data_IF_720431057067
#
_entry.id   IF_720431057067
#
_cell.length_a   1.000
_cell.length_b   1.000
_cell.length_c   1.000
_cell.angle_alpha   90.00
_cell.angle_beta   90.00
_cell.angle_gamma   90.00
#
_symmetry.space_group_name_H-M   'P 1'
#
loop_
_entity.id
_entity.type
_entity.pdbx_description
1 polymer ?
#
# COMPACT_ATOMS: atom_id res chain seq x y z
N UNK A 1 -2.14 -27.11 -53.78
CA UNK A 1 -2.67 -27.59 -52.18
C UNK A 1 -1.66 -27.51 -50.81
N UNK A 2 -1.25 -26.45 -50.15
CA UNK A 2 -2.86 -25.56 -49.68
C UNK A 2 -2.13 -24.47 -49.62
N UNK A 3 -2.81 -23.51 -49.47
CA UNK A 3 -3.36 -22.18 -49.18
C UNK A 3 -2.96 -21.91 -47.48
N UNK A 4 -2.23 -21.00 -46.82
CA UNK A 4 -3.05 -20.05 -46.62
C UNK A 4 -3.81 -19.68 -45.29
N UNK A 5 -3.86 -19.81 -43.83
CA UNK A 5 -4.41 -19.18 -42.50
C UNK A 5 -5.69 -19.30 -42.82
N UNK A 6 -6.55 -19.48 -41.49
CA UNK A 6 -6.12 -18.43 -40.56
C UNK A 6 -6.51 -19.11 -39.07
N UNK A 7 -5.54 -18.33 -38.02
CA UNK A 7 -5.50 -18.86 -36.56
C UNK A 7 -7.29 -17.95 -36.24
N UNK A 8 -7.48 -18.90 -35.21
CA UNK A 8 -8.88 -18.10 -34.59
C UNK A 8 -8.70 -18.82 -33.14
N UNK A 9 -7.90 -17.88 -32.74
CA UNK A 9 -7.52 -17.23 -30.83
C UNK A 9 -8.72 -17.06 -30.68
N UNK A 10 -9.86 -17.73 -30.08
CA UNK A 10 -10.84 -17.64 -28.99
C UNK A 10 -10.31 -17.74 -28.41
N UNK A 11 -10.30 -16.70 -27.05
CA UNK A 11 -9.75 -15.24 -25.93
C UNK A 11 -10.77 -16.25 -24.67
N UNK A 12 -10.11 -17.64 -24.45
CA UNK A 12 -10.27 -17.64 -22.65
C UNK A 12 -10.12 -16.68 -21.80
N UNK A 13 -10.90 -15.84 -21.57
CA UNK A 13 -11.16 -15.01 -20.78
C UNK A 13 -10.69 -15.56 -19.39
N UNK A 14 -9.52 -15.88 -18.87
CA UNK A 14 -9.73 -16.88 -17.62
C UNK A 14 -9.69 -15.99 -16.17
N UNK A 15 -10.55 -15.62 -15.70
CA UNK A 15 -10.76 -15.34 -14.16
C UNK A 15 -9.59 -15.34 -13.36
N UNK A 16 -8.90 -14.61 -13.83
CA UNK A 16 -6.85 -15.09 -12.51
C UNK A 16 -7.81 -15.18 -11.20
N UNK A 17 -8.52 -16.06 -10.81
CA UNK A 17 -8.51 -16.39 -9.26
C UNK A 17 -6.80 -16.48 -9.16
N UNK A 18 -6.83 -15.50 -8.37
CA UNK A 18 -5.36 -15.29 -6.95
C UNK A 18 -5.78 -16.33 -6.21
N UNK A 19 -5.13 -17.74 -6.42
CA UNK A 19 -4.76 -18.73 -5.56
C UNK A 19 -4.22 -18.73 -4.66
N UNK A 20 -4.64 -17.41 -3.55
CA UNK A 20 -3.75 -17.15 -2.15
C UNK A 20 -3.02 -19.40 -1.59
N UNK A 21 -1.43 -19.06 -1.66
CA UNK A 21 -0.75 -19.91 -1.70
C UNK A 21 -0.79 -20.18 0.25
N UNK A 22 -1.44 -20.69 0.64
CA UNK A 22 -1.31 -20.75 2.32
C UNK A 22 -0.52 -21.71 2.71
N UNK A 23 0.86 -20.76 2.98
CA UNK A 23 2.08 -21.39 3.44
C UNK A 23 2.36 -21.60 4.51
N UNK A 24 1.77 -22.10 5.66
CA UNK A 24 2.14 -22.75 6.82
C UNK A 24 1.96 -21.72 8.08
N UNK A 25 1.40 -22.84 8.99
CA UNK A 25 1.94 -22.85 10.50
C UNK A 25 0.86 -21.79 11.11
N UNK A 26 -0.17 -22.52 11.61
CA UNK A 26 -0.97 -22.70 12.92
C UNK A 26 -1.20 -21.27 13.74
N UNK A 27 -2.37 -20.28 12.23
CA UNK A 27 -2.47 -19.08 13.04
C UNK A 27 -3.97 -19.15 12.11
N UNK A 28 -5.11 -18.87 12.24
CA UNK A 28 -6.47 -18.75 11.82
C UNK A 28 -6.83 -17.81 10.48
N UNK A 29 -7.27 -17.73 9.83
CA UNK A 29 -7.30 -16.68 8.83
C UNK A 29 -7.53 -15.06 9.13
N UNK A 30 -6.58 -14.77 8.48
CA UNK A 30 -6.08 -12.67 9.25
C UNK A 30 -7.60 -12.17 7.96
N UNK A 31 -8.67 -11.32 8.18
CA UNK A 31 -9.10 -10.59 7.06
C UNK A 31 -8.60 -9.04 7.36
N UNK A 32 -8.44 -8.47 6.57
CA UNK A 32 -7.99 -7.33 6.63
C UNK A 32 -9.22 -5.87 5.37
N UNK A 33 -9.24 -5.15 6.35
CA UNK A 33 -10.13 -4.78 5.71
C UNK A 33 -10.04 -2.79 5.24
N UNK A 34 -9.75 -2.32 4.26
CA UNK A 34 -9.00 -1.09 4.23
C UNK A 34 -10.30 -0.25 3.52
N UNK A 35 -10.47 0.94 4.49
CA UNK A 35 -11.79 2.19 3.74
C UNK A 35 -10.56 2.61 2.33
N UNK A 36 -11.34 2.95 1.41
CA UNK A 36 -11.05 3.56 0.47
C UNK A 36 -9.95 4.46 0.34
N UNK A 37 -10.34 5.27 1.70
CA UNK A 37 -9.64 6.99 1.94
C UNK A 37 -8.02 7.09 2.52
N UNK A 38 -7.89 5.65 3.01
CA UNK A 38 -6.91 5.78 3.19
C UNK A 38 -5.83 5.35 2.17
N UNK A 39 -6.14 4.83 1.02
CA UNK A 39 -5.73 4.90 -0.56
C UNK A 39 -5.38 5.76 -1.17
N UNK A 40 -6.74 6.69 -0.91
CA UNK A 40 -6.70 7.71 -1.62
C UNK A 40 -5.61 9.16 -0.86
N UNK A 41 -5.54 8.55 0.75
CA UNK A 41 -4.64 9.55 1.41
C UNK A 41 -3.19 9.35 1.05
N UNK A 42 -2.97 7.61 0.91
CA UNK A 42 -1.25 7.13 0.45
C UNK A 42 -0.89 7.82 -0.79
N UNK A 43 -2.10 7.77 -1.63
CA UNK A 43 -1.47 8.09 -3.10
C UNK A 43 -1.48 9.70 -3.02
N UNK A 44 -2.13 10.51 -2.24
CA UNK A 44 -2.15 12.06 -2.37
C UNK A 44 -0.72 12.16 -1.83
N UNK A 45 -0.59 11.95 -0.85
CA UNK A 45 0.86 12.06 0.23
C UNK A 45 2.39 11.51 -1.04
N UNK A 46 2.10 10.91 -1.48
CA UNK A 46 3.37 10.12 -2.17
C UNK A 46 3.10 11.18 -3.77
N UNK A 47 1.81 11.73 -4.07
CA UNK A 47 2.43 12.76 -5.31
C UNK A 47 2.98 13.86 -4.98
N UNK A 48 2.07 14.56 -3.97
CA UNK A 48 3.00 16.05 -3.44
C UNK A 48 3.88 15.58 -3.18
N UNK A 49 4.58 14.65 -2.39
CA UNK A 49 6.00 14.13 -2.24
C UNK A 49 7.35 14.26 -3.51
N UNK A 50 6.53 13.77 -4.44
CA UNK A 50 7.10 13.03 -5.88
C UNK A 50 7.42 14.80 -6.76
N UNK A 51 6.21 15.67 -6.92
CA UNK A 51 6.07 16.97 -7.76
C UNK A 51 7.04 17.54 -6.50
N UNK A 52 6.79 17.79 -5.51
CA UNK A 52 7.81 18.64 -4.40
C UNK A 52 9.09 18.53 -4.63
N UNK A 53 9.98 17.18 -5.04
CA UNK A 53 11.26 16.90 -5.41
C UNK A 53 11.38 17.36 -6.61
N UNK A 54 10.60 16.97 -7.80
CA UNK A 54 10.82 17.24 -8.87
C UNK A 54 10.83 18.67 -9.13
N UNK A 55 10.00 19.26 -8.04
CA UNK A 55 9.90 20.73 -8.64
C UNK A 55 11.86 21.39 -8.01
N UNK A 56 12.27 21.19 -6.93
CA UNK A 56 13.30 21.46 -6.20
C UNK A 56 14.66 20.24 -6.95
N UNK A 57 14.52 20.14 -7.75
CA UNK A 57 15.73 18.84 -8.28
C UNK A 57 16.17 18.11 -7.45
N UNK A 58 15.28 17.65 -6.10
CA UNK A 58 15.65 16.95 -5.89
C UNK A 58 15.32 15.36 -5.42
N UNK A 59 15.77 14.23 -5.44
CA UNK A 59 15.52 12.97 -4.99
C UNK A 59 13.66 12.86 -4.11
N UNK A 60 13.41 11.85 -4.58
CA UNK A 60 11.92 12.12 -3.66
C UNK A 60 12.28 11.10 -2.59
N UNK A 61 11.82 11.92 -1.40
CA UNK A 61 12.33 11.18 -0.61
C UNK A 61 10.94 9.96 -0.33
N UNK A 62 11.34 8.90 0.71
CA UNK A 62 10.33 8.01 1.01
C UNK A 62 9.00 8.55 1.80
N UNK A 63 7.94 8.11 1.31
CA UNK A 63 6.79 8.65 2.52
C UNK A 63 6.93 7.62 3.18
N UNK A 64 6.43 8.35 4.43
CA UNK A 64 5.86 7.48 5.75
C UNK A 64 4.86 7.92 6.40
N UNK A 65 3.86 7.17 7.00
CA UNK A 65 2.73 7.16 7.31
C UNK A 65 1.86 6.37 8.59
N UNK A 66 1.14 6.23 9.46
CA UNK A 66 0.31 5.60 10.28
C UNK A 66 -0.82 5.27 9.48
N UNK A 67 -1.49 3.73 9.94
CA UNK A 67 -2.71 4.06 9.95
C UNK A 67 -3.39 3.61 10.91
N UNK A 68 -4.54 3.64 10.49
CA UNK A 68 -5.48 3.95 12.01
C UNK A 68 -7.07 3.01 11.84
N UNK A 69 -7.06 2.13 12.51
CA UNK A 69 -7.83 1.27 12.51
C UNK A 69 -8.50 0.68 13.95
N UNK A 70 -9.60 -0.04 14.04
CA UNK A 70 -10.13 -1.08 15.14
C UNK A 70 -9.43 -2.55 14.40
N UNK A 71 -9.14 -3.06 15.63
CA UNK A 71 -8.92 -4.35 15.19
C UNK A 71 -9.96 -5.40 16.66
N UNK A 72 -10.65 -6.56 15.86
CA UNK A 72 -11.08 -7.28 16.40
C UNK A 72 -11.01 -9.05 16.46
N UNK A 73 -10.37 -9.20 17.38
CA UNK A 73 -10.04 -10.59 16.82
C UNK A 73 -8.57 -10.96 15.84
N UNK A 74 -8.73 -11.48 15.03
CA UNK A 74 -7.77 -11.41 13.47
C UNK A 74 -8.53 -10.63 12.05
N UNK A 75 -9.82 -10.03 12.60
CA UNK A 75 -10.18 -8.65 11.82
C UNK A 75 -9.96 -7.78 12.07
N UNK A 76 -9.17 -6.68 11.29
CA UNK A 76 -8.32 -5.54 11.23
C UNK A 76 -9.22 -4.29 9.89
N UNK A 77 -9.76 -3.40 10.90
CA UNK A 77 -10.62 -2.71 9.86
C UNK A 77 -9.58 -1.49 9.85
N UNK A 78 -9.20 -0.65 8.73
CA UNK A 78 -8.38 0.62 8.60
C UNK A 78 -9.35 1.65 7.85
N UNK A 79 -9.91 2.40 8.79
CA UNK A 79 -10.25 3.36 8.13
C UNK A 79 -9.52 4.50 8.21
N UNK A 80 -8.64 5.30 8.32
CA UNK A 80 -8.02 6.38 8.68
C UNK A 80 -6.37 6.18 8.58
N UNK A 81 -5.54 7.45 7.97
CA UNK A 81 -4.41 7.73 7.81
C UNK A 81 -3.65 8.35 7.88
N UNK A 82 -2.80 8.85 8.31
CA UNK A 82 -1.58 10.29 8.53
C UNK A 82 -0.30 10.10 8.21
N UNK A 83 0.35 11.58 7.79
CA UNK A 83 1.53 11.09 7.64
C UNK A 83 2.67 11.33 8.78
N UNK A 84 3.26 10.56 8.66
CA UNK A 84 4.43 10.57 9.97
C UNK A 84 5.61 11.62 9.79
N UNK A 85 5.83 12.31 10.72
CA UNK A 85 7.64 13.15 10.65
C UNK A 85 8.54 12.10 11.01
N UNK A 86 9.60 11.95 10.45
CA UNK A 86 10.85 10.82 10.75
C UNK A 86 11.72 11.93 10.03
N UNK A 87 13.28 11.11 10.79
CA UNK A 87 14.27 12.23 10.35
C UNK A 87 15.23 10.94 9.83
N UNK A 88 16.38 11.13 9.15
CA UNK A 88 18.12 10.02 8.75
C UNK A 88 18.58 10.20 9.44
N UNK A 89 18.59 9.75 9.93
CA UNK A 89 20.21 9.70 11.06
C UNK A 89 21.05 8.17 10.52
N UNK A 90 22.18 8.63 10.25
CA UNK A 90 23.08 7.89 9.43
C UNK A 90 22.70 6.86 8.79
N UNK A 91 21.18 6.79 7.97
CA UNK A 91 20.68 6.06 6.98
C UNK A 91 19.60 5.47 7.55
N UNK A 92 19.42 5.39 9.08
CA UNK A 92 18.62 5.20 9.61
C UNK A 92 17.22 5.92 9.65
N UNK A 93 16.00 5.10 9.72
CA UNK A 93 14.78 6.51 9.54
C UNK A 93 14.37 6.51 11.49
N UNK A 94 14.39 7.38 11.87
CA UNK A 94 13.97 7.81 13.04
C UNK A 94 12.70 8.53 13.17
N UNK A 95 11.74 7.80 13.70
CA UNK A 95 10.30 8.13 13.53
C UNK A 95 10.14 9.33 14.59
N UNK A 96 9.30 10.55 14.76
CA UNK A 96 9.55 10.90 15.70
C UNK A 96 8.34 11.02 16.53
N UNK A 97 8.55 10.59 17.77
CA UNK A 97 7.05 9.97 18.75
C UNK A 97 6.66 10.39 19.63
N UNK A 98 7.03 12.42 19.59
CA UNK A 98 6.66 13.12 19.95
C UNK A 98 5.15 13.47 19.13
N UNK A 99 5.79 13.85 18.10
CA UNK A 99 4.85 13.86 16.70
C UNK A 99 3.51 12.71 16.43
N UNK A 100 4.27 11.70 16.81
CA UNK A 100 3.15 10.46 16.79
C UNK A 100 2.38 10.40 17.83
N UNK A 101 2.46 10.86 19.03
CA UNK A 101 1.81 10.84 20.55
C UNK A 101 0.80 12.07 20.41
N UNK A 102 1.39 13.38 19.95
CA UNK A 102 0.05 14.53 19.16
C UNK A 102 -1.24 14.03 18.40
N UNK A 103 -0.81 13.01 17.39
CA UNK A 103 -1.77 12.45 16.89
C UNK A 103 -2.59 11.06 17.07
N UNK A 104 -2.13 11.03 18.72
CA UNK A 104 -3.02 9.46 18.97
C UNK A 104 -3.62 9.87 20.21
N UNK A 105 -3.70 10.96 21.29
CA UNK A 105 -4.29 11.67 22.21
C UNK A 105 -5.41 12.42 21.79
#
# INVERSE_FOLDING_TARGET
>A
MQDTEMTSAEEKDEEMLVQREDSGAGGGERQIQIHPLVIVNIADHQTRQKCNSQLSQTEAPQIIGALFGIQKGLDVDVYDSFEMKYDVVNGEIQIDKEFLTSRIQ
#
